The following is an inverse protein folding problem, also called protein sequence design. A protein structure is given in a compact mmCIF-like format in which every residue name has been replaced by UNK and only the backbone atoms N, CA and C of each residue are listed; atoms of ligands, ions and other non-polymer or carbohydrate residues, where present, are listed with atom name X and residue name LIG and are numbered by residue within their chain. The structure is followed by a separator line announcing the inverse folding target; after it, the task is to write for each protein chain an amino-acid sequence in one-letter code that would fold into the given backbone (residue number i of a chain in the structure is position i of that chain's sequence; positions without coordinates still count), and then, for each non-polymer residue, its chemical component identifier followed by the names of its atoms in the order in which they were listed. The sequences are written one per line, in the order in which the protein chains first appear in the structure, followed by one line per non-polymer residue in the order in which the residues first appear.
data_IF_935762014755
#
_entry.id   IF_935762014755
#
_cell.length_a   1.000
_cell.length_b   1.000
_cell.length_c   1.000
_cell.angle_alpha   90.00
_cell.angle_beta   90.00
_cell.angle_gamma   90.00
#
_symmetry.space_group_name_H-M   'P 1'
#
loop_
_entity.id
_entity.type
_entity.pdbx_description
1 polymer ?
#
# COMPACT_ATOMS: atom_id res chain seq x y z
N UNK A 1 -26.05 2.37 -43.98
CA UNK A 1 -26.32 1.77 -42.80
C UNK A 1 -25.24 1.79 -41.54
N UNK A 2 -23.95 0.57 -41.88
CA UNK A 2 -22.83 0.62 -41.05
C UNK A 2 -22.52 1.89 -40.35
N UNK A 3 -22.42 2.79 -41.15
CA UNK A 3 -21.54 3.83 -40.41
C UNK A 3 -22.48 4.41 -39.04
N UNK A 4 -23.49 4.62 -39.10
CA UNK A 4 -24.32 5.38 -37.90
C UNK A 4 -24.65 4.76 -36.84
N UNK A 5 -24.57 3.46 -37.18
CA UNK A 5 -24.26 2.75 -35.30
C UNK A 5 -22.43 2.69 -35.06
N UNK A 6 -21.35 2.93 -35.51
CA UNK A 6 -20.05 3.17 -35.19
C UNK A 6 -20.41 4.05 -34.20
N UNK A 7 -20.34 4.84 -34.45
CA UNK A 7 -19.96 6.61 -33.44
C UNK A 7 -20.76 6.22 -32.26
N UNK A 8 -21.91 6.11 -31.90
CA UNK A 8 -22.72 5.83 -30.70
C UNK A 8 -21.90 4.42 -29.93
N UNK A 9 -22.00 3.31 -30.49
CA UNK A 9 -21.06 2.32 -30.23
C UNK A 9 -19.68 2.61 -29.54
N UNK A 10 -19.16 3.79 -30.10
CA UNK A 10 -17.73 4.31 -29.80
C UNK A 10 -17.77 5.11 -28.47
N UNK A 11 -18.95 5.50 -28.43
CA UNK A 11 -19.25 6.55 -27.20
C UNK A 11 -19.95 5.82 -25.69
N UNK A 12 -20.29 4.42 -26.26
CA UNK A 12 -20.96 3.87 -25.22
C UNK A 12 -19.51 3.01 -24.40
N UNK A 13 -18.57 2.35 -25.42
CA UNK A 13 -17.46 2.47 -25.27
C UNK A 13 -16.48 2.94 -24.50
N UNK A 14 -16.30 4.80 -25.23
CA UNK A 14 -15.57 5.30 -24.11
C UNK A 14 -16.36 5.70 -23.21
N UNK A 15 -16.89 5.53 -22.77
CA UNK A 15 -17.52 5.52 -20.94
C UNK A 15 -17.35 4.44 -20.47
N UNK A 16 -17.40 3.41 -21.00
CA UNK A 16 -17.08 1.77 -20.39
C UNK A 16 -15.68 2.23 -20.11
N UNK A 17 -14.79 2.13 -20.95
CA UNK A 17 -13.49 2.53 -20.37
C UNK A 17 -13.18 3.17 -19.40
N UNK A 18 -14.00 4.31 -20.00
CA UNK A 18 -13.43 5.33 -18.48
C UNK A 18 -13.96 4.74 -17.16
N UNK A 19 -14.80 4.10 -17.18
CA UNK A 19 -15.42 3.59 -15.81
C UNK A 19 -14.62 1.97 -15.53
N UNK A 20 -13.78 1.07 -16.26
CA UNK A 20 -12.62 0.98 -15.96
C UNK A 20 -11.46 1.38 -15.52
N UNK A 21 -11.06 2.67 -16.01
CA UNK A 21 -10.52 3.29 -15.73
C UNK A 21 -10.33 4.00 -14.29
N UNK A 22 -11.46 4.61 -13.83
CA UNK A 22 -11.69 5.28 -12.80
C UNK A 22 -12.05 3.89 -11.57
N UNK A 23 -12.59 2.74 -11.88
CA UNK A 23 -12.34 1.61 -10.74
C UNK A 23 -10.52 1.20 -10.70
N UNK A 24 -9.67 0.92 -11.58
CA UNK A 24 -8.36 0.91 -11.40
C UNK A 24 -7.81 1.53 -10.66
N UNK A 25 -8.14 3.40 -10.49
CA UNK A 25 -6.97 4.12 -10.25
C UNK A 25 -8.01 5.23 -8.83
N UNK A 26 -9.25 4.71 -8.65
CA UNK A 26 -9.97 5.11 -7.91
C UNK A 26 -10.77 4.07 -6.73
N UNK A 27 -11.69 3.20 -7.77
CA UNK A 27 -12.54 2.59 -7.06
C UNK A 27 -11.99 0.91 -6.21
N UNK A 28 -11.47 0.17 -6.87
CA UNK A 28 -10.73 -0.56 -7.15
C UNK A 28 -11.44 -1.15 -6.50
N UNK A 29 -12.70 -1.90 -7.33
CA UNK A 29 -13.69 -2.79 -6.69
C UNK A 29 -13.73 -4.08 -7.83
N UNK A 30 -13.15 -3.66 -8.81
CA UNK A 30 -13.07 -5.06 -10.01
C UNK A 30 -11.82 -5.80 -10.02
N UNK A 31 -11.77 -7.38 -10.18
CA UNK A 31 -10.44 -7.86 -9.88
C UNK A 31 -9.85 -8.06 -10.87
N UNK A 32 -8.61 -8.53 -11.33
CA UNK A 32 -7.34 -7.58 -11.57
C UNK A 32 -7.61 -8.29 -13.09
N UNK A 33 -8.27 -9.51 -13.05
CA UNK A 33 -8.69 -10.15 -14.60
C UNK A 33 -9.83 -9.77 -15.24
N UNK A 34 -10.79 -9.01 -15.06
CA UNK A 34 -12.09 -7.89 -14.88
C UNK A 34 -11.52 -6.66 -15.55
N UNK A 35 -10.31 -5.95 -15.20
CA UNK A 35 -9.62 -4.68 -15.39
C UNK A 35 -9.17 -4.69 -16.73
N UNK A 36 -8.48 -6.38 -17.00
CA UNK A 36 -7.58 -7.00 -18.20
C UNK A 36 -8.28 -7.00 -19.01
N UNK A 37 -9.32 -7.62 -18.84
CA UNK A 37 -10.61 -7.81 -20.16
C UNK A 37 -10.96 -6.70 -20.77
N UNK A 38 -10.98 -5.29 -19.44
CA UNK A 38 -11.75 -4.12 -19.89
C UNK A 38 -10.58 -3.31 -20.51
N UNK A 39 -9.48 -3.16 -20.02
CA UNK A 39 -8.56 -2.81 -21.38
C UNK A 39 -8.17 -3.16 -22.28
N UNK A 40 -7.72 -4.54 -22.32
CA UNK A 40 -7.96 -5.60 -23.96
C UNK A 40 -8.41 -5.24 -24.61
N UNK A 41 -9.90 -5.08 -24.27
CA UNK A 41 -10.84 -4.23 -25.27
C UNK A 41 -10.83 -3.18 -25.85
N UNK A 42 -9.66 -2.00 -25.79
CA UNK A 42 -9.24 -0.92 -26.57
C UNK A 42 -8.33 -1.09 -27.92
N UNK A 43 -7.37 -2.82 -28.00
CA UNK A 43 -7.03 -3.08 -29.26
C UNK A 43 -8.07 -3.44 -30.56
N UNK A 44 -9.34 -3.74 -30.57
CA UNK A 44 -10.16 -3.81 -31.88
C UNK A 44 -10.45 -2.54 -32.01
N UNK A 45 -10.92 -1.84 -30.75
CA UNK A 45 -11.79 -0.46 -31.02
C UNK A 45 -10.86 0.49 -31.67
N UNK A 46 -9.11 0.59 -31.49
CA UNK A 46 -8.17 1.14 -31.80
C UNK A 46 -7.85 0.82 -33.82
N UNK A 47 -7.59 -0.66 -33.79
CA UNK A 47 -7.84 -1.11 -34.92
C UNK A 47 -8.54 -1.06 -35.96
N UNK A 48 -9.72 -1.02 -35.46
CA UNK A 48 -10.95 -0.67 -36.35
C UNK A 48 -11.01 0.94 -36.68
N UNK A 49 -10.66 1.84 -35.78
CA UNK A 49 -10.70 3.19 -36.12
C UNK A 49 -9.26 3.79 -37.21
N UNK A 50 -8.58 3.13 -36.93
CA UNK A 50 -6.90 3.35 -37.66
C UNK A 50 -7.19 2.78 -39.23
N UNK A 51 -7.92 1.48 -39.06
CA UNK A 51 -8.24 0.99 -40.50
C UNK A 51 -9.24 2.12 -41.29
N UNK A 52 -10.26 2.00 -40.74
CA UNK A 52 -11.52 2.64 -41.21
C UNK A 52 -11.03 4.32 -41.38
N UNK A 53 -9.98 4.78 -41.60
CA UNK A 53 -9.49 6.43 -41.90
C UNK A 53 -8.07 5.86 -42.40
N UNK A 54 -7.51 4.97 -43.00
CA UNK A 54 -6.55 4.82 -43.96
C UNK A 54 -6.10 5.40 -44.92
N UNK A 55 -7.46 5.83 -45.70
CA UNK A 55 -7.52 6.71 -46.77
C UNK A 55 -7.96 7.88 -46.56
N UNK A 56 -8.01 8.14 -45.20
CA UNK A 56 -8.31 9.20 -45.00
C UNK A 56 -7.27 10.62 -45.13
N UNK A 57 -7.77 12.18 -44.85
CA UNK A 57 -6.69 13.05 -44.70
C UNK A 57 -5.33 12.63 -43.96
N UNK A 58 -4.39 13.05 -44.23
CA UNK A 58 -3.01 12.94 -42.95
C UNK A 58 -3.01 13.24 -41.54
N UNK A 59 -4.19 14.13 -41.35
CA UNK A 59 -4.48 14.80 -40.57
C UNK A 59 -4.97 14.14 -39.33
N UNK A 60 -6.24 13.52 -40.02
CA UNK A 60 -7.34 12.98 -39.71
C UNK A 60 -6.85 11.44 -39.17
N UNK A 61 -5.81 11.00 -39.93
CA UNK A 61 -4.83 10.01 -39.43
C UNK A 61 -4.28 9.86 -38.37
N UNK A 62 -3.25 11.07 -38.54
CA UNK A 62 -2.69 11.81 -37.21
C UNK A 62 -3.40 11.81 -35.68
N UNK A 63 -4.60 12.43 -36.27
CA UNK A 63 -5.46 12.33 -35.03
C UNK A 63 -6.01 11.15 -34.57
N UNK A 64 -6.46 10.27 -35.32
CA UNK A 64 -6.92 8.88 -34.59
C UNK A 64 -5.92 8.17 -33.95
N UNK A 65 -4.70 8.11 -34.30
CA UNK A 65 -3.31 7.66 -33.76
C UNK A 65 -2.68 8.57 -32.61
N UNK A 66 -3.26 9.42 -32.58
CA UNK A 66 -3.08 10.28 -31.04
C UNK A 66 -4.07 10.12 -30.03
N UNK A 67 -5.10 9.91 -30.66
CA UNK A 67 -6.50 9.57 -30.06
C UNK A 67 -6.28 8.28 -29.25
N UNK A 68 -5.97 7.00 -30.23
CA UNK A 68 -5.82 5.92 -29.71
C UNK A 68 -4.80 5.30 -28.66
N UNK A 69 -3.85 6.16 -28.82
CA UNK A 69 -2.43 6.23 -27.76
C UNK A 69 -2.97 6.22 -26.26
N UNK A 70 -3.68 7.18 -25.96
CA UNK A 70 -4.27 6.87 -24.29
C UNK A 70 -4.69 5.61 -23.97
N UNK A 71 -5.41 4.97 -24.89
CA UNK A 71 -6.07 3.99 -24.29
C UNK A 71 -5.01 2.59 -24.07
N UNK A 72 -4.33 2.75 -25.20
CA UNK A 72 -2.81 1.67 -25.52
C UNK A 72 -2.06 1.83 -24.68
N UNK A 73 -1.53 2.94 -24.22
CA UNK A 73 -0.54 2.94 -23.40
C UNK A 73 -1.04 2.88 -21.81
N UNK A 74 -2.59 2.93 -21.64
CA UNK A 74 -3.00 2.38 -20.30
C UNK A 74 -3.09 1.07 -19.85
N UNK A 75 -3.16 0.40 -20.78
CA UNK A 75 -3.10 -0.74 -21.05
C UNK A 75 -1.77 -1.59 -20.78
N UNK A 76 -0.75 -0.75 -21.13
CA UNK A 76 0.71 -0.86 -21.40
C UNK A 76 1.31 -0.76 -19.85
N UNK A 77 0.67 0.22 -19.64
CA UNK A 77 0.83 0.54 -17.77
C UNK A 77 0.08 -0.69 -17.18
N UNK A 78 -0.88 -1.37 -17.74
CA UNK A 78 -1.62 -1.92 -16.59
C UNK A 78 -0.80 -3.58 -16.91
N UNK A 79 -0.51 -4.10 -17.61
CA UNK A 79 -0.08 -5.36 -18.00
C UNK A 79 1.48 -5.67 -16.66
N UNK A 80 2.42 -4.68 -16.30
CA UNK A 80 3.22 -5.15 -15.46
C UNK A 80 2.52 -5.47 -14.29
N UNK A 81 1.46 -4.87 -13.72
CA UNK A 81 0.74 -4.87 -12.65
C UNK A 81 0.23 -6.19 -12.41
N UNK A 82 -0.15 -7.03 -13.60
CA UNK A 82 -0.33 -8.67 -13.20
C UNK A 82 0.30 -9.08 -12.51
N UNK A 83 1.71 -9.06 -13.14
CA UNK A 83 3.07 -9.60 -12.13
C UNK A 83 3.29 -8.99 -11.25
N UNK A 84 2.48 -8.49 -10.53
CA UNK A 84 2.95 -7.26 -9.34
C UNK A 84 4.31 -6.39 -9.34
N UNK A 85 4.33 -5.88 -10.89
CA UNK A 85 5.77 -5.30 -10.87
C UNK A 85 5.99 -3.76 -11.24
N UNK A 86 5.24 -3.63 -9.71
CA UNK A 86 5.09 -1.92 -9.65
C UNK A 86 6.01 -0.94 -10.18
N UNK A 87 6.86 -1.10 -10.06
CA UNK A 87 8.43 -0.20 -10.37
C UNK A 87 8.17 -0.11 -11.97
N UNK A 88 8.13 -1.49 -12.37
CA UNK A 88 7.93 -1.14 -13.79
C UNK A 88 6.46 -0.09 -14.75
N UNK A 89 5.48 -1.06 -14.09
CA UNK A 89 4.11 0.17 -14.17
C UNK A 89 4.48 1.52 -13.94
N UNK A 90 4.98 2.09 -12.83
CA UNK A 90 5.21 3.16 -12.82
C UNK A 90 5.91 3.91 -13.32
N UNK A 91 7.03 3.81 -14.24
CA UNK A 91 8.30 3.95 -14.89
C UNK A 91 7.35 4.40 -16.56
N UNK A 92 6.62 3.21 -16.53
CA UNK A 92 5.82 3.21 -17.90
C UNK A 92 4.69 4.62 -17.93
N UNK A 93 4.11 4.65 -16.54
CA UNK A 93 3.17 5.67 -16.34
C UNK A 93 4.16 7.25 -16.08
N UNK A 94 5.09 6.91 -15.82
CA UNK A 94 5.66 8.43 -15.99
C UNK A 94 6.26 8.76 -17.55
N UNK A 95 7.13 7.68 -18.23
CA UNK A 95 7.47 7.94 -19.50
C UNK A 95 5.96 8.21 -20.61
N UNK A 96 4.82 7.63 -20.47
CA UNK A 96 3.18 7.81 -20.98
C UNK A 96 3.24 9.50 -20.95
N UNK A 97 2.72 9.71 -19.49
CA UNK A 97 2.66 11.02 -19.26
C UNK A 97 3.25 12.29 -20.30
N UNK A 98 4.81 11.94 -20.05
CA UNK A 98 5.56 12.70 -20.76
C UNK A 98 5.40 12.37 -21.83
N UNK A 99 4.99 11.60 -23.02
CA UNK A 99 4.60 11.13 -23.89
C UNK A 99 3.39 11.99 -24.48
N UNK A 100 2.17 11.60 -23.67
CA UNK A 100 1.07 12.63 -23.85
C UNK A 100 1.24 13.94 -23.52
N UNK A 101 2.14 14.30 -22.85
CA UNK A 101 2.66 16.06 -22.47
C UNK A 101 3.08 16.46 -24.09
N UNK A 102 3.88 15.65 -24.66
CA UNK A 102 4.52 16.16 -26.07
C UNK A 102 3.19 16.36 -27.01
N UNK A 103 2.84 14.92 -27.06
CA UNK A 103 1.80 14.78 -28.02
C UNK A 103 0.57 16.07 -28.53
N UNK A 104 0.35 16.33 -27.11
CA UNK A 104 -0.84 17.27 -26.51
C UNK A 104 -0.07 18.89 -26.96
N UNK A 105 0.89 18.97 -26.81
CA UNK A 105 1.84 20.41 -27.10
C UNK A 105 2.04 20.41 -28.95
N UNK A 106 2.56 19.43 -29.55
CA UNK A 106 2.05 19.06 -30.76
C UNK A 106 0.79 19.78 -31.28
N UNK A 107 0.10 19.02 -31.03
CA UNK A 107 -1.62 19.59 -31.19
C UNK A 107 -1.83 21.00 -30.96
N UNK A 108 -1.24 21.40 -29.94
CA UNK A 108 -1.96 22.54 -29.40
C UNK A 108 -1.44 23.88 -30.41
N UNK A 109 0.17 23.69 -30.61
CA UNK A 109 1.08 24.71 -31.47
C UNK A 109 0.71 24.36 -33.26
N UNK A 110 -0.20 23.19 -33.69
CA UNK A 110 -0.20 23.02 -34.74
C UNK A 110 -2.13 23.65 -34.96
N UNK A 111 -2.73 23.65 -33.57
CA UNK A 111 -3.80 24.59 -33.68
C UNK A 111 -3.80 25.69 -33.58
N UNK A 112 -2.91 26.09 -32.69
CA UNK A 112 -2.70 27.67 -32.61
C UNK A 112 -2.19 28.01 -34.28
N UNK A 113 -1.05 27.43 -34.73
CA UNK A 113 -0.60 28.18 -36.12
C UNK A 113 -1.96 27.90 -36.97
N UNK A 114 -2.28 27.16 -37.17
CA UNK A 114 -3.55 26.85 -38.32
C UNK A 114 -4.86 27.85 -37.65
N UNK A 115 -5.42 28.62 -36.52
CA UNK A 115 -5.66 29.02 -36.62
C UNK A 115 -5.75 30.70 -36.44
N UNK A 116 -4.34 30.78 -36.31
CA UNK A 116 -3.86 32.05 -36.88
C UNK A 116 -3.89 32.98 -37.98
N UNK A 117 -3.62 31.75 -38.80
CA UNK A 117 -3.40 32.22 -40.34
C UNK A 117 -5.15 32.15 -41.03
N UNK A 118 -5.93 31.68 -40.10
CA UNK A 118 -7.48 31.73 -40.46
C UNK A 118 -7.71 32.98 -39.78
N UNK A 119 -7.87 33.40 -38.84
CA UNK A 119 -7.94 34.65 -38.17
C UNK A 119 -7.94 35.92 -39.14
N UNK A 120 -8.68 36.87 -39.57
CA UNK A 120 -8.35 37.90 -40.87
C UNK A 120 -7.96 38.91 -39.26
N UNK A 121 -7.24 39.78 -40.02
CA UNK A 121 -6.67 40.97 -39.58
C UNK A 121 -7.73 42.32 -38.79
N UNK A 122 -8.11 42.44 -37.79
CA UNK A 122 -8.86 43.39 -37.01
C UNK A 122 -8.95 44.51 -37.47
N UNK A 123 -10.39 44.81 -37.45
CA UNK A 123 -10.71 46.14 -38.19
C UNK A 123 -10.92 47.61 -37.32
N UNK A 124 -10.51 47.44 -35.52
CA UNK A 124 -9.89 47.90 -34.62
C UNK A 124 -9.03 47.61 -34.33
N UNK A 125 -7.97 48.89 -33.69
CA UNK A 125 -7.04 49.24 -33.04
C UNK A 125 -6.87 48.93 -31.16
N UNK A 126 -8.34 48.54 -30.67
CA UNK A 126 -8.59 48.60 -29.31
C UNK A 126 -7.64 47.21 -28.98
N UNK A 127 -7.96 47.02 -27.56
CA UNK A 127 -6.87 45.73 -26.35
C UNK A 127 -7.58 44.74 -27.10
N UNK A 128 -6.90 44.07 -28.14
CA UNK A 128 -7.15 42.51 -28.46
C UNK A 128 -7.04 41.61 -27.62
N UNK A 129 -7.80 40.52 -27.11
CA UNK A 129 -7.60 39.45 -26.31
C UNK A 129 -7.15 38.54 -26.69
N UNK A 130 -7.83 38.35 -28.17
CA UNK A 130 -7.80 37.29 -28.68
C UNK A 130 -5.88 35.77 -28.84
N UNK A 131 -5.92 35.23 -28.31
CA UNK A 131 -4.53 34.79 -28.64
C UNK A 131 -4.66 34.24 -30.00
N UNK A 132 -5.29 34.11 -30.65
CA UNK A 132 -4.85 33.60 -32.06
C UNK A 132 -4.40 34.72 -33.10
N UNK A 133 -4.66 36.16 -32.53
CA UNK A 133 -4.21 36.77 -32.99
C UNK A 133 -2.71 38.24 -32.81
N UNK A 134 -1.78 37.44 -33.56
CA UNK A 134 -0.67 38.56 -33.65
C UNK A 134 -0.65 39.61 -32.75
N UNK A 135 -1.75 40.40 -33.75
CA UNK A 135 -1.40 41.64 -32.87
C UNK A 135 -1.67 42.09 -31.59
N UNK A 136 -2.53 40.61 -30.71
CA UNK A 136 -3.10 41.06 -29.44
C UNK A 136 -1.86 41.54 -28.52
N UNK A 137 -2.62 42.71 -27.41
CA UNK A 137 -2.15 43.64 -26.92
C UNK A 137 -0.67 42.88 -26.07
N UNK A 138 -0.64 41.77 -25.43
CA UNK A 138 0.62 41.46 -24.78
C UNK A 138 1.49 40.62 -25.59
N UNK A 139 1.60 40.68 -26.66
CA UNK A 139 2.53 40.53 -27.79
C UNK A 139 3.70 41.05 -28.38
N UNK A 140 3.10 42.30 -28.15
CA UNK A 140 3.73 43.52 -28.11
C UNK A 140 4.11 44.17 -29.88
N UNK A 141 5.33 44.54 -30.17
CA UNK A 141 5.62 44.78 -31.74
C UNK A 141 5.95 44.02 -32.56
N UNK A 142 7.44 43.63 -31.62
CA UNK A 142 8.34 42.74 -31.94
C UNK A 142 8.21 41.58 -31.49
N UNK A 143 8.84 40.52 -33.06
CA UNK A 143 8.58 39.13 -32.54
C UNK A 143 7.38 38.15 -32.11
N UNK A 144 6.48 38.95 -32.74
CA UNK A 144 4.69 38.43 -32.18
C UNK A 144 4.67 36.89 -32.24
N UNK A 145 4.97 36.95 -33.45
CA UNK A 145 5.07 35.06 -33.30
C UNK A 145 5.84 33.98 -32.53
N UNK A 146 6.95 34.51 -32.18
CA UNK A 146 8.10 34.00 -31.22
C UNK A 146 6.97 34.09 -29.79
N UNK A 147 6.57 34.95 -29.34
CA UNK A 147 5.81 35.70 -28.19
C UNK A 147 4.58 34.62 -28.03
N UNK A 148 3.93 34.64 -29.28
CA UNK A 148 2.74 33.41 -29.12
C UNK A 148 2.76 32.33 -29.09
N UNK A 149 4.14 31.23 -29.38
CA UNK A 149 4.91 30.12 -29.25
C UNK A 149 5.05 29.78 -27.80
N UNK A 150 5.96 31.09 -27.37
CA UNK A 150 5.96 30.99 -25.72
C UNK A 150 4.92 30.97 -25.08
N UNK A 151 3.90 31.88 -25.39
CA UNK A 151 2.32 32.13 -24.66
C UNK A 151 1.98 30.74 -24.87
N UNK A 152 1.83 29.95 -25.89
CA UNK A 152 1.13 28.71 -25.86
C UNK A 152 1.87 27.26 -25.34
N UNK A 153 3.16 27.65 -24.96
CA UNK A 153 3.96 26.63 -24.27
C UNK A 153 3.94 26.78 -23.11
N UNK A 154 3.68 28.31 -22.25
CA UNK A 154 3.32 28.22 -20.69
C UNK A 154 2.04 28.11 -20.22
N UNK A 155 1.01 28.40 -21.67
CA UNK A 155 -0.42 28.11 -21.28
C UNK A 155 -0.69 26.51 -21.14
N UNK A 156 -0.01 26.03 -21.94
CA UNK A 156 -0.41 24.61 -22.30
C UNK A 156 0.12 23.68 -21.34
N UNK A 157 1.28 24.05 -20.89
CA UNK A 157 1.98 23.99 -19.67
C UNK A 157 1.73 23.66 -18.47
N UNK A 158 0.97 25.05 -18.18
CA UNK A 158 0.20 24.91 -17.29
C UNK A 158 -1.43 24.58 -16.89
N UNK A 159 -1.63 24.80 -17.84
CA UNK A 159 -3.53 23.89 -18.04
C UNK A 159 -3.13 22.25 -17.87
N UNK A 160 -2.03 21.54 -18.53
CA UNK A 160 -1.45 20.26 -18.43
C UNK A 160 -1.42 19.92 -16.75
N UNK A 161 -0.50 20.49 -16.54
CA UNK A 161 -0.37 20.35 -14.69
C UNK A 161 -1.39 20.74 -13.61
N UNK A 162 -2.10 21.43 -13.96
CA UNK A 162 -3.64 21.62 -13.64
C UNK A 162 -4.29 20.47 -13.58
N UNK A 163 -4.53 20.34 -14.78
CA UNK A 163 -5.53 18.81 -14.74
C UNK A 163 -4.78 17.37 -14.25
N UNK A 164 -3.35 17.26 -14.13
CA UNK A 164 -2.54 16.18 -14.06
C UNK A 164 -2.42 16.48 -12.41
N UNK A 165 -2.45 17.75 -11.82
CA UNK A 165 -2.44 17.59 -10.38
C UNK A 165 -4.32 17.93 -10.44
N UNK A 166 -5.77 17.31 -10.77
CA UNK A 166 -6.72 17.34 -10.60
C UNK A 166 -6.36 15.79 -10.40
N UNK A 167 -6.07 15.31 -11.84
CA UNK A 167 -6.09 13.63 -11.92
C UNK A 167 -5.48 12.94 -10.80
N UNK A 168 -3.88 13.35 -10.75
CA UNK A 168 -3.57 12.57 -9.49
C UNK A 168 -3.90 12.92 -8.01
N UNK A 169 -4.78 14.18 -7.53
CA UNK A 169 -6.33 13.58 -6.67
C UNK A 169 -7.45 13.10 -6.73
N UNK A 170 -7.94 12.41 -7.81
CA UNK A 170 -8.76 11.81 -8.35
C UNK A 170 -8.23 10.64 -7.50
N UNK A 171 -8.64 10.43 -5.88
CA UNK A 171 -8.44 9.38 -5.20
C UNK A 171 -9.88 9.18 -4.84
N UNK A 172 -10.09 7.89 -5.51
CA UNK A 172 -11.32 6.86 -4.66
C UNK A 172 -10.39 5.93 -3.57
N UNK A 173 -11.80 5.83 -2.37
CA UNK A 173 -11.40 5.11 -1.56
C UNK A 173 -12.55 3.85 -1.37
N UNK A 174 -12.41 2.37 -1.54
CA UNK A 174 -12.54 1.62 -1.33
C UNK A 174 -12.80 1.41 0.02
N UNK A 175 -13.84 1.57 1.15
CA UNK A 175 -13.88 1.66 2.17
C UNK A 175 -13.59 0.64 3.15
N UNK A 176 -12.86 0.35 3.85
CA UNK A 176 -12.36 -1.25 4.44
C UNK A 176 -13.32 -1.30 5.12
N UNK A 177 -13.68 -3.02 5.10
CA UNK A 177 -14.25 -3.96 6.26
C UNK A 177 -13.48 -5.14 6.43
N UNK A 178 -13.01 -5.70 7.53
CA UNK A 178 -12.70 -6.82 8.23
C UNK A 178 -13.67 -7.61 7.51
N UNK A 179 -13.11 -8.91 7.37
CA UNK A 179 -13.97 -10.25 7.11
C UNK A 179 -14.69 -10.70 8.35
N UNK A 180 -16.12 -11.30 7.94
CA UNK A 180 -16.73 -11.52 8.86
C UNK A 180 -16.67 -12.54 9.48
N UNK A 181 -16.62 -12.94 11.01
CA UNK A 181 -16.30 -14.38 11.53
C UNK A 181 -16.72 -14.32 13.30
N UNK A 182 -16.52 -15.64 13.66
CA UNK A 182 -16.79 -15.67 15.13
C UNK A 182 -16.82 -16.96 15.95
N UNK A 183 -15.27 -16.71 16.05
CA UNK A 183 -14.73 -18.11 16.88
C UNK A 183 -14.31 -17.45 18.15
N UNK A 184 -14.87 -18.17 19.11
CA UNK A 184 -14.25 -18.05 20.62
C UNK A 184 -13.23 -18.44 20.87
N UNK A 185 -12.52 -16.60 21.08
CA UNK A 185 -11.16 -17.14 21.65
C UNK A 185 -10.65 -18.15 23.02
N UNK A 186 -10.54 -19.30 22.79
CA UNK A 186 -10.24 -20.28 23.70
C UNK A 186 -8.91 -19.36 24.60
N UNK A 187 -8.65 -18.83 25.30
CA UNK A 187 -7.67 -18.52 26.06
C UNK A 187 -7.29 -19.54 27.04
N UNK A 188 -6.01 -20.14 26.12
CA UNK A 188 -4.84 -20.96 26.92
C UNK A 188 -4.59 -20.79 28.15
N UNK A 189 -5.08 -20.85 29.10
CA UNK A 189 -4.06 -20.52 30.35
C UNK A 189 -3.25 -21.20 30.03
N UNK A 190 -1.37 -20.78 30.28
CA UNK A 190 -0.46 -21.59 30.12
C UNK A 190 -0.32 -22.10 31.64
N UNK A 191 -0.83 -23.55 31.74
CA UNK A 191 -0.83 -24.00 32.92
C UNK A 191 1.01 -24.51 33.26
N UNK A 192 1.74 -23.39 33.81
CA UNK A 192 3.43 -23.97 34.04
C UNK A 192 2.55 -24.92 34.75
N UNK A 193 2.78 -26.01 34.70
CA UNK A 193 3.19 -27.55 35.80
C UNK A 193 4.36 -27.47 36.01
N UNK A 194 4.77 -26.39 37.49
CA UNK A 194 6.04 -26.79 37.54
C UNK A 194 6.15 -28.23 38.40
N UNK A 195 6.46 -29.14 38.05
CA UNK A 195 7.20 -30.40 38.63
C UNK A 195 8.57 -30.32 39.98
N UNK A 196 7.86 -29.73 40.74
CA UNK A 196 8.37 -29.95 42.02
C UNK A 196 8.90 -31.44 42.11
N UNK A 197 10.50 -30.99 41.81
CA UNK A 197 11.78 -32.13 42.14
C UNK A 197 11.81 -32.21 43.49
N UNK A 198 10.83 -33.13 44.28
CA UNK A 198 11.59 -33.75 45.97
C UNK A 198 13.19 -33.93 46.30
N UNK A 199 14.00 -32.71 46.34
CA UNK A 199 15.04 -33.55 46.90
C UNK A 199 15.29 -34.15 47.79
N UNK A 200 15.62 -35.64 48.00
CA UNK A 200 15.77 -36.45 48.61
C UNK A 200 16.90 -36.08 49.79
N UNK A 201 16.90 -35.55 50.86
CA UNK A 201 18.08 -34.64 51.61
C UNK A 201 18.94 -36.04 52.23
N UNK A 202 19.79 -37.16 51.80
CA UNK A 202 20.87 -37.63 52.19
C UNK A 202 20.85 -37.18 53.18
N UNK A 203 20.71 -37.96 55.04
CA UNK A 203 21.30 -38.10 56.09
C UNK A 203 22.43 -38.84 56.55
N UNK A 204 24.02 -38.31 56.15
CA UNK A 204 24.84 -39.13 55.94
C UNK A 204 25.00 -39.05 57.50
N UNK A 205 25.73 -40.32 58.13
CA UNK A 205 26.61 -40.98 58.89
C UNK A 205 28.00 -40.18 59.45
N UNK A 206 28.20 -39.02 60.09
CA UNK A 206 29.45 -38.94 60.03
C UNK A 206 30.52 -39.63 60.40
N UNK A 207 30.33 -40.71 60.40
CA UNK A 207 31.58 -41.91 60.98
C UNK A 207 31.53 -43.02 59.61
N UNK A 208 30.85 -42.69 58.50
CA UNK A 208 30.93 -43.74 57.68
C UNK A 208 32.11 -43.26 56.98
N UNK A 209 33.15 -44.36 56.32
CA UNK A 209 34.80 -44.30 55.80
C UNK A 209 34.65 -44.02 54.59
N UNK A 210 33.80 -44.02 53.80
CA UNK A 210 33.06 -43.64 52.37
C UNK A 210 32.80 -42.50 51.92
N UNK A 211 33.83 -41.60 51.07
CA UNK A 211 34.08 -40.70 50.40
C UNK A 211 33.14 -40.48 49.42
N UNK A 212 31.69 -39.41 49.74
CA UNK A 212 31.45 -39.35 48.93
C UNK A 212 31.21 -38.04 47.88
N UNK A 213 31.46 -38.35 46.75
CA UNK A 213 31.61 -37.04 45.67
C UNK A 213 30.27 -37.07 45.03
N UNK A 214 29.51 -36.34 45.47
CA UNK A 214 28.59 -35.77 45.23
C UNK A 214 28.83 -34.67 43.52
N UNK A 215 28.29 -35.18 42.31
CA UNK A 215 28.44 -34.82 40.88
C UNK A 215 28.09 -32.99 41.05
N UNK A 216 28.87 -32.39 40.73
CA UNK A 216 28.09 -30.46 40.78
C UNK A 216 26.46 -30.26 39.89
N UNK A 217 25.79 -29.44 41.01
CA UNK A 217 24.77 -28.97 40.67
C UNK A 217 24.87 -28.14 39.18
N UNK A 218 24.24 -28.31 38.22
CA UNK A 218 23.43 -27.51 37.33
C UNK A 218 23.10 -28.36 36.17
N UNK A 219 21.71 -28.03 36.28
CA UNK A 219 21.20 -28.63 34.56
C UNK A 219 19.69 -28.67 35.28
N UNK A 220 18.64 -27.55 35.12
CA UNK A 220 17.14 -27.29 35.27
C UNK A 220 16.80 -27.15 33.81
N UNK A 221 16.65 -28.34 33.03
CA UNK A 221 15.98 -28.36 31.90
C UNK A 221 14.52 -28.24 32.47
N UNK A 222 14.09 -27.18 32.06
CA UNK A 222 12.43 -27.02 31.81
C UNK A 222 11.92 -27.26 30.76
N UNK A 223 11.14 -28.22 30.68
CA UNK A 223 10.19 -28.91 29.45
C UNK A 223 8.89 -27.67 29.81
N UNK A 224 9.06 -27.34 29.12
CA UNK A 224 7.90 -26.32 29.30
C UNK A 224 7.13 -26.10 27.77
N UNK A 225 7.29 -27.06 26.65
CA UNK A 225 6.81 -26.91 25.01
C UNK A 225 5.92 -27.59 24.67
N UNK A 226 5.58 -28.99 25.17
CA UNK A 226 4.90 -29.78 24.20
C UNK A 226 3.45 -30.11 24.02
N UNK A 227 2.81 -29.44 25.61
CA UNK A 227 0.79 -29.57 25.68
C UNK A 227 0.52 -28.46 24.73
N UNK A 228 1.01 -27.25 24.74
CA UNK A 228 0.59 -25.93 23.83
C UNK A 228 0.81 -26.20 22.55
N UNK A 229 1.03 -26.83 21.85
CA UNK A 229 1.16 -26.87 20.58
C UNK A 229 -0.21 -27.20 19.16
N UNK A 230 -1.19 -27.42 20.29
CA UNK A 230 -2.65 -28.09 19.48
C UNK A 230 -4.00 -26.95 19.27
N UNK A 231 -3.90 -26.12 20.32
CA UNK A 231 -5.39 -25.87 20.40
C UNK A 231 -5.56 -24.34 20.01
N UNK A 232 -4.92 -23.49 19.23
CA UNK A 232 -5.52 -22.19 18.74
C UNK A 232 -6.54 -22.15 17.51
N UNK A 233 -7.80 -22.18 18.45
CA UNK A 233 -9.02 -21.57 16.85
C UNK A 233 -9.11 -20.80 16.61
N UNK A 234 -8.74 -20.19 15.53
CA UNK A 234 -8.28 -19.03 15.17
C UNK A 234 -10.24 -18.08 14.72
N UNK A 235 -11.07 -17.14 15.43
CA UNK A 235 -11.99 -16.39 15.26
C UNK A 235 -12.33 -15.17 16.26
N UNK A 236 -13.23 -14.52 16.30
CA UNK A 236 -13.42 -13.28 17.39
C UNK A 236 -15.10 -13.22 17.00
N UNK A 237 -16.09 -13.79 17.97
CA UNK A 237 -17.52 -13.59 17.71
C UNK A 237 -18.17 -14.58 18.00
N UNK A 238 -19.67 -15.11 17.91
CA UNK A 238 -20.71 -15.23 18.30
C UNK A 238 -20.80 -16.30 16.68
N UNK A 239 -20.51 -15.92 15.79
CA UNK A 239 -20.95 -16.74 14.46
C UNK A 239 -20.10 -17.62 13.82
N UNK A 240 -20.21 -19.29 13.18
CA UNK A 240 -18.93 -19.41 12.98
C UNK A 240 -18.61 -19.58 11.90
N UNK A 241 -16.88 -19.73 12.11
CA UNK A 241 -16.14 -19.23 10.81
C UNK A 241 -14.77 -18.26 11.66
N UNK A 242 -14.03 -18.51 10.61
CA UNK A 242 -12.35 -17.55 10.99
C UNK A 242 -12.79 -15.83 10.25
N UNK A 243 -12.74 -15.04 11.22
CA UNK A 243 -12.97 -13.83 10.89
C UNK A 243 -13.13 -13.15 12.44
N UNK A 244 -13.36 -11.73 12.09
CA UNK A 244 -13.79 -10.64 13.42
C UNK A 244 -15.95 -10.60 13.43
N UNK A 245 -16.11 -10.52 14.26
CA UNK A 245 -17.10 -10.40 14.93
C UNK A 245 -18.09 -8.76 14.35
N UNK A 246 -17.27 -7.53 13.83
CA UNK A 246 -17.52 -6.46 13.57
C UNK A 246 -17.29 -6.53 11.61
N UNK A 247 -17.23 -7.50 11.20
CA UNK A 247 -16.98 -7.97 9.84
C UNK A 247 -17.97 -7.75 8.81
N UNK A 248 -18.12 -7.56 7.71
CA UNK A 248 -19.18 -8.06 6.52
C UNK A 248 -18.79 -9.33 6.04
N UNK A 249 -19.51 -9.88 5.04
CA UNK A 249 -19.42 -11.24 4.32
C UNK A 249 -18.78 -10.68 2.94
N UNK A 250 -18.60 -9.36 3.01
CA UNK A 250 -17.61 -9.20 1.47
C UNK A 250 -16.20 -8.36 1.96
N UNK A 251 -16.05 -8.15 2.98
CA UNK A 251 -14.66 -7.83 4.02
C UNK A 251 -13.75 -8.77 3.77
N UNK A 252 -12.66 -7.89 3.53
CA UNK A 252 -11.63 -8.75 3.22
C UNK A 252 -10.27 -7.93 3.91
N UNK A 253 -9.24 -9.38 4.74
CA UNK A 253 -8.25 -8.29 5.17
C UNK A 253 -7.31 -7.90 4.03
N UNK A 254 -6.86 -6.53 4.01
CA UNK A 254 -5.92 -5.86 3.18
C UNK A 254 -4.21 -5.83 3.45
N UNK A 255 -3.60 -5.71 2.80
CA UNK A 255 -2.33 -5.06 3.17
C UNK A 255 -2.15 -3.62 2.68
N UNK A 256 -1.85 -2.68 3.15
CA UNK A 256 -1.48 -1.29 2.47
C UNK A 256 -0.12 -0.87 3.05
N UNK A 257 0.24 -0.32 2.08
CA UNK A 257 1.82 0.10 2.09
C UNK A 257 2.08 1.79 2.22
N UNK A 258 2.71 2.08 3.11
CA UNK A 258 2.21 3.47 2.74
C UNK A 258 3.58 4.33 1.93
N UNK A 259 3.14 5.00 1.15
CA UNK A 259 4.06 5.61 0.12
C UNK A 259 4.45 7.12 1.19
N UNK A 260 5.69 7.35 0.84
CA UNK A 260 6.41 9.05 1.37
C UNK A 260 7.36 9.09 1.11
N UNK A 261 7.50 10.63 0.89
CA UNK A 261 8.55 11.25 -0.10
C UNK A 261 10.10 11.14 0.76
N UNK A 262 11.25 10.89 -0.71
CA UNK A 262 12.31 10.98 -0.10
C UNK A 262 13.49 9.56 -0.20
N UNK A 263 12.54 8.50 -0.07
CA UNK A 263 13.59 7.13 0.33
C UNK A 263 12.57 6.37 -0.47
N UNK A 264 12.90 4.86 0.03
CA UNK A 264 12.37 3.86 -1.21
C UNK A 264 11.65 2.64 -0.42
N UNK A 265 10.19 3.59 -0.34
CA UNK A 265 9.20 3.28 0.33
C UNK A 265 8.36 1.84 -0.13
N UNK A 266 9.03 1.74 -1.26
CA UNK A 266 8.75 0.60 -2.69
C UNK A 266 9.54 -0.58 -2.25
N UNK A 267 9.96 -1.19 -1.49
CA UNK A 267 11.62 -2.46 -1.06
C UNK A 267 11.13 -3.28 -0.66
N UNK A 268 11.21 -4.76 -1.91
CA UNK A 268 10.86 -5.18 -1.99
C UNK A 268 9.39 -5.65 -2.32
N UNK A 269 8.81 -4.85 -2.29
CA UNK A 269 7.30 -5.38 -3.18
C UNK A 269 7.24 -5.75 -4.89
N UNK A 270 8.30 -5.50 -5.49
CA UNK A 270 8.55 -6.10 -6.87
C UNK A 270 9.13 -7.48 -6.50
N UNK A 271 9.42 -7.97 -5.36
CA UNK A 271 10.21 -9.53 -4.95
C UNK A 271 8.86 -10.43 -4.17
N UNK A 272 7.37 -9.54 -4.30
CA UNK A 272 6.41 -9.98 -3.89
C UNK A 272 6.12 -10.13 -2.26
N UNK A 273 6.73 -9.55 -1.40
CA UNK A 273 7.31 -9.32 0.03
C UNK A 273 5.56 -9.31 0.04
N UNK A 274 4.99 -8.12 0.28
CA UNK A 274 3.73 -7.92 1.01
C UNK A 274 2.50 -9.12 0.48
N UNK A 275 2.73 -9.26 -0.75
CA UNK A 275 1.38 -10.34 -1.09
C UNK A 275 1.52 -11.88 -0.34
N UNK A 276 2.91 -12.05 -0.48
CA UNK A 276 3.19 -13.49 0.10
C UNK A 276 3.02 -13.05 1.58
N UNK A 277 3.36 -12.40 2.50
CA UNK A 277 2.82 -12.17 3.94
C UNK A 277 1.67 -12.13 3.88
N UNK A 278 0.85 -11.48 3.15
CA UNK A 278 -0.92 -11.22 3.18
C UNK A 278 -1.47 -12.48 2.49
N UNK A 279 -0.66 -13.42 1.81
CA UNK A 279 -1.63 -14.81 1.11
C UNK A 279 -1.06 -15.72 2.84
N UNK A 280 -0.17 -15.66 2.88
CA UNK A 280 0.40 -16.66 4.36
C UNK A 280 -0.38 -16.16 5.72
N UNK A 281 -0.96 -15.29 5.53
CA UNK A 281 -2.06 -14.69 6.28
C UNK A 281 -3.20 -15.21 6.02
N UNK A 282 -3.68 -14.89 5.29
CA UNK A 282 -5.24 -15.77 4.70
C UNK A 282 -5.12 -17.34 5.10
N UNK A 283 -3.51 -17.93 4.57
CA UNK A 283 -3.82 -20.05 4.42
C UNK A 283 -3.69 -19.57 5.92
N UNK A 284 -2.48 -19.43 6.59
CA UNK A 284 -2.47 -19.37 7.93
C UNK A 284 -3.75 -19.39 9.03
N UNK A 285 -4.74 -18.39 8.79
CA UNK A 285 -5.98 -17.95 9.70
C UNK A 285 -6.94 -18.40 8.97
N UNK A 286 -7.39 -18.70 7.55
CA UNK A 286 -8.55 -18.55 6.71
C UNK A 286 -9.08 -17.30 6.40
N UNK A 287 -8.46 -16.46 6.91
CA UNK A 287 -9.63 -15.14 6.86
C UNK A 287 -9.63 -15.01 5.36
N UNK A 288 -10.66 -14.62 4.47
CA UNK A 288 -10.55 -13.69 3.25
C UNK A 288 -9.28 -12.63 3.50
N UNK A 289 -8.19 -12.59 2.37
CA UNK A 289 -7.08 -11.71 1.84
C UNK A 289 -7.82 -10.68 0.47
N UNK A 290 -7.25 -9.39 0.53
CA UNK A 290 -6.98 -8.72 -0.73
C UNK A 290 -6.76 -10.07 -1.96
N UNK A 291 -6.54 -9.75 -2.89
CA UNK A 291 -5.99 -10.05 -4.30
C UNK A 291 -4.51 -9.55 -4.17
N UNK A 292 -4.41 -8.66 -3.81
CA UNK A 292 -3.02 -7.85 -3.95
C UNK A 292 -3.11 -6.55 -2.87
N UNK A 293 -1.66 -6.28 -2.73
CA UNK A 293 -1.30 -5.26 -2.01
C UNK A 293 -1.56 -4.23 -2.24
N UNK A 294 -1.32 -3.09 -1.06
CA UNK A 294 -2.00 -1.79 -1.84
C UNK A 294 -1.36 -0.44 -1.49
N UNK A 295 -0.27 -0.17 -2.20
CA UNK A 295 0.24 1.08 -2.01
C UNK A 295 -0.78 2.07 -2.25
N UNK A 296 -0.29 2.95 -0.86
CA UNK A 296 -1.31 4.20 -0.88
C UNK A 296 0.13 5.62 0.39
N UNK A 297 -1.05 6.90 -0.85
CA UNK A 297 -0.24 7.83 -0.28
C UNK A 297 -0.75 8.24 1.33
N UNK A 298 0.05 8.71 2.41
CA UNK A 298 -0.50 9.20 3.54
C UNK A 298 -1.66 10.14 3.69
N UNK A 299 -1.48 10.84 2.73
CA UNK A 299 -2.98 11.75 2.37
C UNK A 299 -4.30 10.95 2.24
N UNK A 300 -4.22 10.27 1.71
CA UNK A 300 -5.37 9.19 1.46
C UNK A 300 -6.05 8.56 2.70
N UNK A 301 -5.07 8.13 3.78
CA UNK A 301 -5.95 7.79 5.16
C UNK A 301 -6.76 8.78 5.78
N UNK A 302 -7.11 9.94 5.53
CA UNK A 302 -8.36 10.96 6.07
C UNK A 302 -9.35 10.43 5.28
N UNK A 303 -9.27 10.06 4.05
CA UNK A 303 -10.66 9.79 3.35
C UNK A 303 -11.43 8.50 3.40
N UNK A 304 -11.06 7.78 4.22
CA UNK A 304 -11.64 6.93 4.47
C UNK A 304 -12.76 7.20 6.00
N UNK A 305 -14.10 6.61 5.85
CA UNK A 305 -14.91 6.58 6.43
C UNK A 305 -14.71 6.54 7.84
N UNK A 306 -15.56 6.82 9.37
CA UNK A 306 -15.28 6.71 10.67
C UNK A 306 -15.77 5.28 10.65
N UNK A 307 -15.29 4.35 11.88
CA UNK A 307 -15.60 2.67 11.62
C UNK A 307 -15.39 2.10 10.11
N UNK A 308 -14.54 2.83 9.26
CA UNK A 308 -14.18 1.77 7.96
C UNK A 308 -12.67 2.48 7.19
N UNK A 309 -12.05 2.57 8.26
CA UNK A 309 -10.31 2.74 8.12
C UNK A 309 -10.09 1.37 7.76
N UNK A 310 -8.57 1.09 7.03
CA UNK A 310 -7.88 0.37 7.46
C UNK A 310 -7.29 -0.20 9.31
N UNK A 311 -7.29 -1.26 9.69
CA UNK A 311 -6.81 -1.68 11.06
C UNK A 311 -5.49 -1.50 11.10
N UNK A 312 -4.63 -1.70 10.20
CA UNK A 312 -3.22 -1.64 9.90
C UNK A 312 -2.76 -1.09 8.83
N UNK A 313 -1.49 -0.48 8.47
CA UNK A 313 -0.89 0.12 7.52
C UNK A 313 0.68 0.04 7.71
N UNK A 314 1.70 -0.30 6.44
CA UNK A 314 2.82 -0.94 6.87
C UNK A 314 3.98 0.22 5.97
N UNK A 315 5.14 0.46 6.70
CA UNK A 315 6.42 1.40 6.38
C UNK A 315 7.46 0.63 6.54
N UNK A 316 8.22 0.91 5.32
CA UNK A 316 9.61 0.53 5.79
C UNK A 316 10.56 0.67 4.76
N UNK A 317 11.66 0.94 4.44
CA UNK A 317 12.79 0.86 3.85
C UNK A 317 13.81 1.15 4.41
N UNK A 318 15.21 2.22 3.65
CA UNK A 318 16.27 2.20 4.32
C UNK A 318 16.92 3.74 4.13
N UNK A 319 16.45 4.07 3.32
CA UNK A 319 16.42 5.65 2.96
C UNK A 319 15.76 6.69 3.72
N UNK A 320 15.86 7.91 3.70
CA UNK A 320 15.14 9.19 4.05
C UNK A 320 13.84 8.90 4.41
N UNK A 321 12.90 9.09 5.48
CA UNK A 321 11.73 9.51 5.08
C UNK A 321 11.41 11.01 5.38
N UNK A 322 10.29 11.71 5.01
CA UNK A 322 9.86 12.63 4.71
C UNK A 322 8.54 12.74 4.95
N UNK A 323 7.92 13.71 5.92
CA UNK A 323 6.67 13.81 5.91
C UNK A 323 6.31 14.94 6.39
N UNK A 324 5.17 15.57 5.19
CA UNK A 324 4.52 17.07 5.41
C UNK A 324 4.25 17.08 6.72
N UNK A 325 3.91 18.36 7.40
CA UNK A 325 3.18 18.47 8.71
C UNK A 325 1.45 17.85 8.46
N UNK A 326 1.01 18.10 6.96
CA UNK A 326 -0.49 18.01 6.62
C UNK A 326 -0.15 16.21 7.17
N UNK A 327 0.32 15.56 5.91
CA UNK A 327 0.70 14.16 6.25
C UNK A 327 0.91 13.55 7.75
N UNK A 328 1.65 14.73 8.98
CA UNK A 328 2.12 14.29 10.34
C UNK A 328 0.45 14.14 11.24
N UNK A 329 -0.51 15.53 11.01
CA UNK A 329 -1.64 15.79 11.58
C UNK A 329 -2.44 14.39 10.93
N UNK A 330 -2.47 14.29 9.80
CA UNK A 330 -3.27 12.84 9.10
C UNK A 330 -2.83 11.48 9.89
N UNK A 331 -1.39 11.65 9.60
CA UNK A 331 -1.39 9.84 10.63
C UNK A 331 -1.41 10.22 12.35
N UNK A 332 -1.19 11.11 12.79
CA UNK A 332 -2.03 11.14 14.24
C UNK A 332 -3.62 11.33 14.41
N UNK A 333 -4.39 11.48 13.36
CA UNK A 333 -6.11 11.71 13.44
C UNK A 333 -5.89 10.28 13.09
N UNK A 334 -5.10 9.27 11.99
CA UNK A 334 -5.69 7.64 11.87
C UNK A 334 -5.34 6.65 12.93
N UNK A 335 -4.02 7.20 13.93
CA UNK A 335 -3.53 6.37 15.15
C UNK A 335 -4.50 6.31 15.98
N UNK A 336 -5.26 7.90 16.24
CA UNK A 336 -5.88 8.25 17.20
C UNK A 336 -7.53 7.56 17.36
N UNK A 337 -7.80 8.58 16.16
CA UNK A 337 -9.29 8.40 16.50
C UNK A 337 -10.06 7.45 14.99
N UNK A 338 -9.26 6.96 14.31
CA UNK A 338 -9.52 5.65 13.32
C UNK A 338 -9.20 4.47 13.95
N UNK A 339 -8.53 4.12 15.18
CA UNK A 339 -8.20 2.97 15.54
C UNK A 339 -7.13 2.19 15.16
N UNK A 340 -6.15 2.75 14.07
CA UNK A 340 -5.37 2.29 13.43
C UNK A 340 -4.28 1.64 13.71
N UNK A 341 -3.42 0.86 13.15
CA UNK A 341 -1.88 0.90 13.79
C UNK A 341 -0.93 0.87 12.67
N UNK A 342 0.12 1.73 12.64
CA UNK A 342 1.46 1.80 12.31
C UNK A 342 2.28 0.73 12.05
N UNK A 343 2.50 -0.66 11.37
CA UNK A 343 3.47 -0.93 11.48
C UNK A 343 5.35 -0.79 10.82
N UNK A 344 6.05 -0.79 10.99
CA UNK A 344 7.22 0.09 10.90
C UNK A 344 8.31 -1.37 11.13
N UNK A 345 9.26 -1.39 9.85
CA UNK A 345 9.89 -2.52 9.18
C UNK A 345 11.22 -1.74 8.92
N UNK A 346 12.62 -1.79 9.52
CA UNK A 346 13.48 -1.23 9.07
C UNK A 346 14.38 -2.33 7.65
N UNK A 347 14.06 -1.98 6.79
CA UNK A 347 14.53 -2.35 5.65
C UNK A 347 15.93 -2.67 5.33
N UNK A 348 16.98 -2.16 6.18
CA UNK A 348 18.64 -2.18 5.46
C UNK A 348 19.36 -1.24 6.58
N UNK A 349 19.19 -0.18 6.90
CA UNK A 349 19.59 0.86 7.75
C UNK A 349 19.78 1.17 9.29
N UNK A 350 21.24 1.18 9.71
CA UNK A 350 21.01 1.61 10.59
C UNK A 350 20.23 3.35 10.95
N UNK A 351 20.27 4.08 9.89
CA UNK A 351 19.88 5.72 10.52
C UNK A 351 18.21 5.58 9.83
N UNK A 352 17.63 4.38 10.06
CA UNK A 352 16.03 4.65 9.41
C UNK A 352 15.69 4.41 10.86
N UNK A 353 15.94 3.59 11.89
CA UNK A 353 15.23 3.35 13.16
C UNK A 353 15.22 4.70 13.98
N UNK A 354 16.43 5.73 13.91
CA UNK A 354 16.32 7.29 14.55
C UNK A 354 15.14 8.24 13.69
N UNK A 355 15.15 7.62 12.28
CA UNK A 355 13.99 8.64 11.60
C UNK A 355 12.72 8.09 12.04
N UNK A 356 11.89 6.96 11.91
CA UNK A 356 10.99 6.11 12.30
C UNK A 356 10.72 7.18 13.93
N UNK A 357 11.75 6.72 15.05
CA UNK A 357 11.15 7.22 16.14
C UNK A 357 10.92 9.27 16.33
N UNK A 358 11.56 9.67 15.90
CA UNK A 358 11.58 11.08 14.86
C UNK A 358 10.57 11.48 14.54
N UNK A 359 10.22 10.76 13.63
CA UNK A 359 8.73 10.70 12.67
C UNK A 359 7.79 10.84 14.25
N UNK A 360 7.79 9.32 14.72
CA UNK A 360 7.09 9.09 15.32
C UNK A 360 6.32 10.26 16.69
N UNK A 361 7.37 10.58 17.05
CA UNK A 361 7.68 12.28 17.83
C UNK A 361 6.89 13.07 17.98
N UNK A 362 6.88 13.43 16.50
CA UNK A 362 6.22 14.34 15.58
C UNK A 362 4.49 14.26 15.54
N UNK A 363 4.28 12.79 15.47
CA UNK A 363 3.08 12.44 15.14
C UNK A 363 2.46 12.34 16.89
N UNK A 364 3.14 11.60 17.80
CA UNK A 364 3.00 11.52 18.93
C UNK A 364 3.50 12.13 20.10
N UNK A 365 3.47 13.45 20.26
CA UNK A 365 4.87 14.12 21.10
C UNK A 365 4.78 14.07 22.59
N UNK A 366 3.78 13.11 22.90
CA UNK A 366 3.48 12.81 24.55
C UNK A 366 3.44 11.55 24.64
N UNK A 367 3.69 10.45 23.86
CA UNK A 367 4.33 8.87 23.67
C UNK A 367 5.97 8.24 23.48
N UNK A 368 6.21 8.56 24.75
CA UNK A 368 7.24 7.56 24.10
C UNK A 368 7.21 5.87 23.90
N UNK A 369 7.94 5.61 23.24
CA UNK A 369 8.54 4.22 22.81
C UNK A 369 8.47 3.28 24.07
N UNK A 370 8.28 1.95 24.15
CA UNK A 370 8.75 0.85 25.18
C UNK A 370 9.15 -0.19 24.16
N UNK A 371 10.07 -0.64 25.02
CA UNK A 371 10.43 -2.29 24.42
C UNK A 371 9.35 -3.11 24.14
N UNK A 372 8.72 -3.53 23.36
CA UNK A 372 8.00 -4.98 23.10
C UNK A 372 8.66 -6.15 23.36
N UNK A 373 8.37 -6.81 24.79
CA UNK A 373 9.03 -8.12 24.86
C UNK A 373 8.01 -9.62 24.25
N UNK A 374 8.76 -10.41 24.29
CA UNK A 374 7.84 -11.92 23.85
C UNK A 374 6.75 -12.18 24.29
N UNK A 375 6.61 -11.63 25.80
CA UNK A 375 5.62 -11.87 26.44
C UNK A 375 4.32 -11.02 25.87
N UNK A 376 4.59 -9.75 25.38
CA UNK A 376 3.31 -9.28 24.54
C UNK A 376 2.60 -9.81 23.98
N UNK A 377 0.85 -9.89 24.06
CA UNK A 377 -0.18 -10.75 23.67
C UNK A 377 0.67 -10.43 21.83
N UNK A 378 1.02 -9.52 21.13
CA UNK A 378 1.12 -9.38 20.04
C UNK A 378 2.55 -10.71 19.43
N UNK A 379 3.28 -11.24 19.78
CA UNK A 379 4.47 -11.94 20.34
C UNK A 379 3.97 -13.44 20.51
N UNK A 380 2.29 -13.71 20.74
CA UNK A 380 1.97 -14.82 21.50
C UNK A 380 0.98 -15.64 20.70
N UNK A 381 -0.11 -14.30 19.47
CA UNK A 381 -1.02 -14.49 19.26
C UNK A 381 -1.36 -14.21 17.59
N UNK A 382 -1.84 -15.07 16.94
CA UNK A 382 -1.88 -16.88 16.80
C UNK A 382 -0.48 -17.76 17.45
N UNK A 383 0.84 -17.05 16.42
CA UNK A 383 1.89 -17.87 17.11
C UNK A 383 2.43 -17.23 18.26
N UNK A 384 3.05 -18.44 18.73
CA UNK A 384 3.97 -18.26 19.92
C UNK A 384 5.38 -18.28 19.65
N UNK A 385 5.92 -16.57 19.75
CA UNK A 385 7.35 -17.05 19.08
C UNK A 385 8.06 -17.19 20.24
N UNK A 386 9.58 -18.28 20.03
CA UNK A 386 10.29 -18.26 20.53
C UNK A 386 11.29 -17.62 20.86
N UNK A 387 11.65 -16.63 19.84
CA UNK A 387 12.24 -15.35 19.85
C UNK A 387 11.98 -14.23 18.94
N UNK A 388 12.33 -13.15 18.85
CA UNK A 388 12.17 -12.06 18.05
C UNK A 388 13.11 -12.49 16.48
N UNK A 389 12.23 -12.85 15.35
CA UNK A 389 13.01 -12.68 14.15
C UNK A 389 13.45 -11.79 13.55
N UNK A 390 14.91 -11.75 13.63
CA UNK A 390 15.99 -10.88 12.65
C UNK A 390 16.25 -11.28 11.70
N UNK A 391 15.93 -10.98 10.81
CA UNK A 391 16.91 -11.29 9.05
C UNK A 391 17.97 -10.52 9.05
N UNK A 392 18.32 -9.12 9.26
CA UNK A 392 19.80 -8.88 9.61
C UNK A 392 19.53 -7.25 10.67
N UNK A 393 20.80 -7.36 11.29
CA UNK A 393 20.79 -6.73 12.74
C UNK A 393 20.94 -5.03 12.09
N UNK A 394 19.84 -4.53 11.55
CA UNK A 394 20.13 -2.79 11.41
C UNK A 394 20.21 -1.99 12.20
N UNK A 395 19.10 -2.10 13.39
CA UNK A 395 19.02 -1.44 14.78
C UNK A 395 19.06 -2.57 15.93
N UNK A 396 18.63 -1.76 16.88
CA UNK A 396 18.53 -3.05 18.53
C UNK A 396 17.87 -4.54 17.94
N UNK A 397 18.14 -5.21 19.17
CA UNK A 397 17.80 -6.40 19.28
C UNK A 397 16.28 -6.62 19.53
N UNK A 398 15.38 -5.79 19.89
CA UNK A 398 14.45 -5.71 20.68
C UNK A 398 13.15 -4.62 19.54
N UNK A 399 11.90 -4.97 19.05
CA UNK A 399 10.92 -4.19 18.74
C UNK A 399 10.52 -3.30 20.04
N UNK A 400 10.24 -1.90 19.19
CA UNK A 400 9.26 -0.84 19.72
C UNK A 400 8.11 -0.82 19.37
N UNK A 401 7.15 -0.21 20.37
CA UNK A 401 5.89 0.37 20.69
C UNK A 401 5.57 1.66 21.54
N UNK A 402 4.38 2.20 20.35
CA UNK A 402 3.81 2.70 21.15
C UNK A 402 2.68 2.65 21.80
N UNK A 403 2.23 2.81 23.06
CA UNK A 403 1.00 2.22 23.41
C UNK A 403 -0.03 3.24 23.34
N UNK A 404 -1.06 3.83 23.25
CA UNK A 404 -2.45 4.43 24.18
C UNK A 404 -3.32 3.76 24.31
N UNK A 405 -4.26 3.88 25.27
CA UNK A 405 -5.40 3.45 25.73
C UNK A 405 -5.53 1.58 25.85
N UNK A 406 -3.58 1.76 26.17
CA UNK A 406 -3.72 0.32 26.04
C UNK A 406 -3.66 -0.79 25.46
N UNK A 407 -3.29 -0.42 24.06
CA UNK A 407 -3.17 -1.08 23.06
C UNK A 407 -1.87 -0.22 22.28
N UNK A 408 -1.13 -1.26 21.30
CA UNK A 408 -0.23 -0.78 20.66
C UNK A 408 -0.86 -0.11 19.34
N UNK A 409 -0.17 1.52 19.09
CA UNK A 409 -0.42 2.26 17.95
C UNK A 409 0.49 2.31 17.11
N UNK A 410 1.79 2.12 17.30
CA UNK A 410 2.70 1.75 16.68
C UNK A 410 3.58 0.85 16.73
N UNK A 411 4.25 -0.42 16.14
CA UNK A 411 4.83 -1.36 16.60
C UNK A 411 5.99 -1.16 15.42
N UNK A 412 7.12 -1.08 15.78
CA UNK A 412 8.66 -1.19 14.89
C UNK A 412 9.43 -2.63 15.20
N UNK A 413 9.78 -3.21 13.99
CA UNK A 413 10.55 -4.39 13.60
C UNK A 413 11.87 -3.46 13.76
N UNK A 414 13.40 -3.70 14.15
CA UNK A 414 14.74 -3.68 13.79
C UNK A 414 15.52 -4.07 12.75
N UNK A 415 14.44 -5.18 11.98
CA UNK A 415 15.50 -6.26 11.72
C UNK A 415 14.88 -7.17 10.45
N UNK A 416 14.72 -6.08 9.68
CA UNK A 416 14.43 -6.26 7.77
C UNK A 416 13.49 -7.50 7.17
N UNK A 417 12.30 -7.51 8.06
CA UNK A 417 11.72 -9.02 7.93
C UNK A 417 10.83 -9.23 6.35
N UNK A 418 10.19 -7.83 5.77
CA UNK A 418 10.55 -7.85 4.29
C UNK A 418 10.73 -8.52 3.91
N UNK A 419 12.52 -8.79 4.18
CA UNK A 419 13.41 -9.85 3.40
C UNK A 419 13.00 -11.43 3.20
N UNK A 420 12.39 -11.65 4.63
CA UNK A 420 12.26 -13.32 4.66
C UNK A 420 10.79 -13.46 3.59
N UNK A 421 9.99 -12.34 3.53
CA UNK A 421 8.94 -12.82 3.44
C UNK A 421 9.08 -12.40 1.56
N UNK A 422 10.05 -11.96 0.76
CA UNK A 422 10.09 -11.78 -0.64
C UNK A 422 10.46 -13.44 -1.21
N UNK A 423 10.05 -13.22 -2.29
CA UNK A 423 9.89 -14.74 -3.25
C UNK A 423 11.45 -15.04 -3.09
N UNK A 424 11.71 -16.64 -2.92
CA UNK A 424 13.12 -16.91 -2.57
C UNK A 424 13.51 -16.74 -0.73
N UNK A 425 12.78 -16.01 -0.19
CA UNK A 425 12.85 -15.69 0.94
C UNK A 425 14.65 -14.88 1.12
N UNK A 426 14.97 -14.34 0.09
CA UNK A 426 16.00 -13.64 -0.20
C UNK A 426 17.36 -14.19 0.22
N UNK A 427 16.77 -15.67 0.24
CA UNK A 427 18.29 -16.35 0.88
C UNK A 427 17.82 -16.78 2.56
N UNK A 428 17.16 -16.13 3.22
CA UNK A 428 16.82 -16.35 4.88
C UNK A 428 16.78 -17.75 5.03
N UNK A 429 17.44 -18.11 6.22
CA UNK A 429 16.72 -19.50 6.57
C UNK A 429 16.01 -19.91 7.00
N UNK A 430 15.76 -21.54 7.09
CA UNK A 430 14.31 -21.78 6.91
C UNK A 430 13.47 -21.42 8.49
N UNK A 431 13.76 -21.49 9.52
CA UNK A 431 13.70 -20.97 10.91
C UNK A 431 13.78 -19.59 10.70
N UNK A 432 13.88 -18.57 10.59
CA UNK A 432 13.98 -17.69 10.55
C UNK A 432 13.00 -16.55 9.62
N UNK A 433 12.65 -17.19 8.46
CA UNK A 433 11.70 -16.89 7.49
C UNK A 433 10.55 -17.14 8.12
N UNK A 434 10.00 -18.41 8.74
CA UNK A 434 9.43 -19.02 8.79
C UNK A 434 8.81 -18.54 10.49
N UNK A 435 9.25 -17.73 11.48
CA UNK A 435 9.45 -17.08 12.33
C UNK A 435 8.81 -15.53 11.79
N UNK A 436 9.07 -15.24 10.74
CA UNK A 436 9.05 -14.02 10.18
C UNK A 436 8.02 -13.83 9.96
N UNK A 437 7.20 -15.32 9.14
CA UNK A 437 5.76 -15.10 8.79
C UNK A 437 4.90 -15.38 9.96
N UNK A 438 5.22 -16.32 10.74
CA UNK A 438 4.93 -15.96 12.32
C UNK A 438 4.33 -14.34 13.08
N UNK A 439 5.59 -13.77 12.96
CA UNK A 439 5.49 -12.60 13.69
C UNK A 439 4.49 -11.45 12.71
N UNK A 440 4.84 -11.20 11.34
CA UNK A 440 3.88 -10.93 10.42
C UNK A 440 2.55 -11.07 10.44
N UNK A 441 2.70 -12.49 10.24
CA UNK A 441 0.61 -12.72 10.81
C UNK A 441 0.18 -12.33 12.29
N UNK A 442 0.72 -12.27 13.37
CA UNK A 442 0.50 -11.75 14.83
C UNK A 442 0.48 -10.44 14.61
N UNK A 443 1.00 -9.70 13.98
CA UNK A 443 0.67 -8.29 13.94
C UNK A 443 -0.39 -7.46 13.35
N UNK A 444 -0.60 -8.21 11.90
CA UNK A 444 -1.70 -8.35 11.49
C UNK A 444 -3.02 -8.80 12.50
N UNK A 445 -2.94 -9.98 12.68
CA UNK A 445 -3.99 -10.28 13.48
C UNK A 445 -4.25 -9.07 14.87
N UNK A 446 -3.12 -8.86 15.59
CA UNK A 446 -3.08 -8.19 16.70
C UNK A 446 -4.44 -6.94 16.31
N UNK A 447 -3.41 -6.24 14.71
CA UNK A 447 -3.76 -5.12 14.53
C UNK A 447 -5.53 -5.15 14.46
N UNK A 448 -5.98 -6.03 13.89
CA UNK A 448 -7.66 -6.43 13.44
C UNK A 448 -8.17 -6.68 14.52
N UNK A 449 -7.38 -7.07 15.56
CA UNK A 449 -8.75 -7.97 16.75
C UNK A 449 -8.82 -6.85 17.53
N UNK A 450 -7.54 -5.86 17.88
CA UNK A 450 -7.97 -4.53 18.58
C UNK A 450 -9.06 -3.67 18.02
N UNK A 451 -9.16 -3.58 16.63
CA UNK A 451 -10.07 -2.63 15.58
C UNK A 451 -11.36 -3.29 15.80
N UNK A 452 -11.58 -4.47 15.75
CA UNK A 452 -12.58 -5.62 16.00
C UNK A 452 -13.60 -5.29 17.22
N UNK A 453 -12.82 -4.88 18.22
CA UNK A 453 -13.38 -4.81 19.72
C UNK A 453 -13.64 -3.18 19.94
N UNK A 454 -12.57 -2.52 19.29
CA UNK A 454 -13.27 -0.89 18.91
C UNK A 454 -14.19 -1.14 18.47
N UNK A 455 -14.60 -1.48 17.21
CA UNK A 455 -16.08 -1.32 16.74
C UNK A 455 -16.87 -2.27 17.30
N UNK A 456 -17.13 -3.15 17.83
CA UNK A 456 -18.18 -3.50 19.24
C UNK A 456 -18.46 -2.69 20.41
N UNK A 457 -17.47 -2.20 20.64
CA UNK A 457 -17.36 -0.96 21.84
C UNK A 457 -17.95 0.00 21.64
N UNK A 458 -18.22 0.31 20.61
CA UNK A 458 -19.24 1.90 19.51
C UNK A 458 -20.38 1.48 19.21
N UNK A 459 -20.48 0.17 19.13
CA UNK A 459 -21.85 -0.30 18.68
C UNK A 459 -22.81 0.52 18.90
N UNK A 460 -23.46 1.48 19.31
CA UNK A 460 -24.67 2.05 19.80
C UNK A 460 -25.82 1.63 19.18
#
# INVERSE_FOLDING_TARGET
MRAHLAIPLTVIYTALWCLFWVDSYVWFRFEKWTLLVGFLSALPVCHYWIRRHRASSIITRRAILSISYIPLWQLIAYLPLLNHSYSLAETVNQIGIAVAFFLGLIWAIWWIDRATKRTPEPTHKNRIWDPRQLVAWYFGKKNNKLRQSIFTLISYTFTFALISLVLSRLTGCSIYEAPLGGGKEKQLKQIVKIKKIIKKKYVINPYSSILFNPPPIDDVKLQVLEVTEHLYKIGQGKSDGAGFSAGTIRGKVRFIRLKYDGGDWQQDMNRGADLNLLTEYGIRTGHPVSDRPEPMEIGRLKSFPPRKSPPMVYMTGQQKIILSAKEIKIMRNYLLECHGMLFGDNGGSSGWEGQFVSIMKNILPRVEPISVYLDHTIHRIPYPLPRLPIVAPHGRSNALGWVVDGRLVAYYHPGDIGDAWADGHSGVPREVWESSYQLGVNIIYYAHAEYNKWLERTKK
#
